data_IF_248504453206
#
_entry.id   IF_248504453206
#
_cell.length_a   1.000
_cell.length_b   1.000
_cell.length_c   1.000
_cell.angle_alpha   90.00
_cell.angle_beta   90.00
_cell.angle_gamma   90.00
#
_symmetry.space_group_name_H-M   'P 1'
#
loop_
_entity.id
_entity.type
_entity.pdbx_description
1 polymer ?
#
# COMPACT_ATOMS: atom_id res chain seq x y z
N UNK A 1 62.32 70.46 -16.28
CA UNK A 1 61.71 69.20 -16.72
C UNK A 1 61.56 67.65 -16.69
N UNK A 2 62.77 67.27 -16.85
CA UNK A 2 62.56 65.56 -16.85
C UNK A 2 63.03 65.08 -15.43
N UNK A 3 63.03 66.22 -14.16
CA UNK A 3 63.25 65.69 -12.43
C UNK A 3 61.45 65.25 -12.26
N UNK A 4 60.14 66.30 -12.77
CA UNK A 4 59.11 65.90 -12.65
C UNK A 4 58.67 64.99 -13.30
N UNK A 5 59.04 64.29 -14.55
CA UNK A 5 58.46 63.18 -15.27
C UNK A 5 58.84 62.45 -14.57
N UNK A 6 60.04 62.02 -13.98
CA UNK A 6 60.75 61.08 -13.07
C UNK A 6 60.04 61.10 -11.93
N UNK A 7 59.37 62.27 -11.18
CA UNK A 7 58.51 61.78 -9.89
C UNK A 7 57.11 61.21 -10.86
N UNK A 8 56.77 61.52 -11.51
CA UNK A 8 55.47 61.21 -11.94
C UNK A 8 55.33 59.69 -12.17
N UNK A 9 56.22 59.71 -13.10
CA UNK A 9 56.24 57.64 -12.94
C UNK A 9 56.65 57.10 -12.00
N UNK A 10 57.30 57.78 -11.22
CA UNK A 10 57.33 56.91 -9.82
C UNK A 10 56.17 56.91 -9.42
N UNK A 11 55.80 57.88 -9.13
CA UNK A 11 54.35 58.24 -8.38
C UNK A 11 53.27 57.06 -8.93
N UNK A 12 53.09 56.98 -10.43
CA UNK A 12 52.29 55.75 -11.05
C UNK A 12 52.65 54.00 -10.70
N UNK A 13 53.77 54.08 -10.52
CA UNK A 13 54.31 52.89 -10.49
C UNK A 13 54.04 52.56 -8.68
N UNK A 14 54.29 53.31 -7.56
CA UNK A 14 54.35 53.06 -6.73
C UNK A 14 52.19 53.05 -6.30
N UNK A 15 51.69 54.13 -6.94
CA UNK A 15 50.53 54.27 -6.59
C UNK A 15 49.53 52.66 -7.81
N UNK A 16 50.22 52.19 -9.09
CA UNK A 16 49.92 50.86 -9.74
C UNK A 16 50.48 49.73 -8.47
N UNK A 17 51.46 49.57 -7.72
CA UNK A 17 52.01 48.66 -7.22
C UNK A 17 50.89 48.35 -5.77
N UNK A 18 50.53 49.73 -5.24
CA UNK A 18 49.53 49.58 -4.05
C UNK A 18 47.95 49.46 -4.57
N UNK A 19 47.52 49.50 -6.08
CA UNK A 19 46.91 49.34 -6.33
C UNK A 19 46.71 47.96 -6.71
N UNK A 20 47.74 46.93 -7.18
CA UNK A 20 47.82 45.48 -7.53
C UNK A 20 47.88 44.93 -5.77
N UNK A 21 48.68 45.48 -5.01
CA UNK A 21 48.58 44.71 -3.60
C UNK A 21 47.38 44.96 -3.13
N UNK A 22 46.58 45.96 -3.04
CA UNK A 22 44.86 45.86 -2.68
C UNK A 22 43.74 44.82 -3.36
N UNK A 23 44.03 44.74 -5.25
CA UNK A 23 43.32 44.09 -5.64
C UNK A 23 43.64 42.66 -5.52
N UNK A 24 45.00 41.80 -4.92
CA UNK A 24 45.07 40.98 -4.33
C UNK A 24 44.83 39.94 -3.91
N UNK A 25 44.16 39.99 -2.73
CA UNK A 25 43.18 39.75 -1.80
C UNK A 25 42.07 39.55 -2.47
N UNK A 26 41.12 40.54 -3.20
CA UNK A 26 39.69 40.18 -3.88
C UNK A 26 39.83 39.37 -5.50
N UNK A 27 41.18 39.17 -5.58
CA UNK A 27 41.31 38.11 -6.75
C UNK A 27 41.44 36.73 -5.81
N UNK A 28 42.06 36.72 -4.65
CA UNK A 28 42.40 35.25 -3.89
C UNK A 28 40.86 34.70 -3.78
N UNK A 29 39.91 35.93 -3.42
CA UNK A 29 38.41 35.50 -3.08
C UNK A 29 37.97 35.24 -3.97
N UNK A 30 37.80 36.17 -4.81
CA UNK A 30 36.84 35.27 -6.27
C UNK A 30 37.43 34.02 -7.21
N UNK A 31 38.81 33.55 -6.71
CA UNK A 31 38.82 32.43 -7.48
C UNK A 31 38.35 31.35 -6.34
N UNK A 32 38.61 31.74 -4.89
CA UNK A 32 38.03 30.77 -4.13
C UNK A 32 36.89 30.75 -4.20
N UNK A 33 35.35 31.92 -4.60
CA UNK A 33 34.17 31.42 -4.60
C UNK A 33 34.10 31.02 -5.78
N UNK A 34 34.63 30.99 -6.84
CA UNK A 34 34.67 30.13 -8.22
C UNK A 34 34.84 28.23 -7.96
N UNK A 35 35.80 28.46 -7.27
CA UNK A 35 36.22 26.82 -6.93
C UNK A 35 34.77 26.45 -5.94
N UNK A 36 34.35 27.33 -5.21
CA UNK A 36 33.04 26.59 -4.38
C UNK A 36 32.26 26.79 -5.15
N UNK A 37 31.67 27.53 -6.44
CA UNK A 37 30.52 27.44 -6.91
C UNK A 37 30.62 26.20 -7.93
N UNK A 38 32.02 25.84 -8.49
CA UNK A 38 32.30 24.65 -9.30
C UNK A 38 31.98 23.54 -8.50
N UNK A 39 32.47 23.31 -7.20
CA UNK A 39 32.17 22.24 -5.93
C UNK A 39 30.93 21.99 -5.75
N UNK A 40 30.35 23.48 -5.29
CA UNK A 40 28.60 22.63 -5.54
C UNK A 40 27.78 22.38 -6.20
N UNK A 41 28.21 22.95 -7.80
CA UNK A 41 27.75 22.50 -8.98
C UNK A 41 27.99 21.03 -9.04
N UNK A 42 29.09 20.56 -8.54
CA UNK A 42 29.26 19.14 -9.01
C UNK A 42 28.73 18.01 -8.01
N UNK A 43 28.42 18.85 -6.57
CA UNK A 43 27.79 18.04 -5.58
C UNK A 43 26.22 18.03 -5.77
N UNK A 44 25.86 19.03 -6.18
CA UNK A 44 24.13 19.24 -6.96
C UNK A 44 24.13 18.14 -8.34
N UNK A 45 24.61 18.00 -8.69
CA UNK A 45 25.51 16.92 -10.02
C UNK A 45 25.15 15.38 -9.78
N UNK A 46 26.21 15.28 -8.98
CA UNK A 46 26.06 13.75 -7.95
C UNK A 46 24.95 13.78 -7.29
N UNK A 47 24.73 14.56 -6.59
CA UNK A 47 23.25 14.05 -5.53
C UNK A 47 21.60 13.67 -6.75
N UNK A 48 22.22 14.67 -8.43
CA UNK A 48 21.16 14.24 -8.91
C UNK A 48 20.98 13.02 -9.42
N UNK A 49 22.80 12.56 -10.03
CA UNK A 49 22.47 11.13 -10.48
C UNK A 49 22.59 9.65 -9.65
N UNK A 50 22.81 10.34 -8.38
CA UNK A 50 22.62 9.71 -6.94
C UNK A 50 21.22 9.37 -7.29
N UNK A 51 20.39 10.12 -7.11
CA UNK A 51 18.95 9.95 -7.09
C UNK A 51 18.09 9.18 -8.45
N UNK A 52 18.36 9.85 -9.47
CA UNK A 52 18.06 8.64 -10.45
C UNK A 52 18.54 7.68 -10.78
N UNK A 53 19.92 7.20 -10.62
CA UNK A 53 20.43 5.69 -10.66
C UNK A 53 19.51 5.14 -9.75
N UNK A 54 19.10 5.41 -8.24
CA UNK A 54 17.76 5.07 -7.21
C UNK A 54 16.74 4.67 -7.98
N UNK A 55 16.16 5.93 -8.29
CA UNK A 55 14.93 5.27 -9.29
C UNK A 55 14.81 5.19 -10.22
N UNK A 56 15.96 4.68 -10.92
CA UNK A 56 16.28 3.79 -12.20
C UNK A 56 15.76 2.38 -11.86
N UNK A 57 16.76 1.99 -10.58
CA UNK A 57 16.94 0.79 -10.23
C UNK A 57 15.54 0.43 -9.44
N UNK A 58 14.82 1.29 -8.99
CA UNK A 58 13.51 1.18 -8.34
C UNK A 58 12.52 0.93 -9.17
N UNK A 59 12.58 1.76 -10.56
CA UNK A 59 11.88 1.87 -11.42
C UNK A 59 12.17 0.21 -12.26
N UNK A 60 12.97 -0.38 -12.22
CA UNK A 60 13.80 -1.85 -12.71
C UNK A 60 12.72 -2.56 -11.59
N UNK A 61 13.14 -2.56 -10.81
CA UNK A 61 12.08 -3.43 -9.69
C UNK A 61 11.10 -3.40 -9.45
N UNK A 62 10.09 -2.47 -9.66
CA UNK A 62 8.74 -2.46 -9.95
C UNK A 62 8.60 -2.90 -11.23
N UNK A 63 8.99 -2.92 -12.54
CA UNK A 63 8.65 -3.50 -13.77
C UNK A 63 9.10 -5.03 -13.70
N UNK A 64 9.97 -5.62 -13.21
CA UNK A 64 10.19 -6.83 -12.96
C UNK A 64 9.08 -7.35 -11.86
N UNK A 65 8.40 -6.88 -10.71
CA UNK A 65 7.58 -7.24 -9.87
C UNK A 65 5.85 -7.04 -10.57
N UNK A 66 5.69 -6.20 -11.44
CA UNK A 66 4.71 -6.16 -12.76
C UNK A 66 4.59 -7.46 -13.59
N UNK A 67 5.99 -7.89 -13.87
CA UNK A 67 5.81 -8.65 -15.08
C UNK A 67 5.77 -10.25 -14.34
N UNK A 68 6.25 -10.25 -13.10
CA UNK A 68 6.20 -11.55 -12.36
C UNK A 68 4.63 -11.50 -11.82
N UNK A 69 3.98 -10.42 -11.68
CA UNK A 69 1.77 -10.62 -11.33
C UNK A 69 1.33 -11.29 -12.51
N UNK A 70 1.62 -10.06 -13.80
CA UNK A 70 1.07 -10.40 -15.03
C UNK A 70 1.49 -12.30 -15.12
N UNK A 71 2.31 -12.43 -15.00
CA UNK A 71 2.94 -14.09 -15.99
C UNK A 71 2.14 -14.87 -14.42
N UNK A 72 2.20 -14.62 -13.00
CA UNK A 72 1.66 -15.57 -12.43
C UNK A 72 0.07 -15.42 -12.39
N UNK A 73 -0.69 -14.30 -12.88
CA UNK A 73 -2.16 -14.16 -13.38
C UNK A 73 -2.52 -15.08 -14.92
N UNK A 74 -1.48 -15.06 -15.82
CA UNK A 74 -1.09 -16.05 -17.20
C UNK A 74 -1.51 -17.24 -16.37
N UNK A 75 -0.77 -17.85 -15.29
CA UNK A 75 -0.41 -19.10 -15.26
C UNK A 75 -1.73 -19.51 -14.63
N UNK A 76 -2.34 -18.77 -13.97
CA UNK A 76 -3.56 -18.90 -13.00
C UNK A 76 -5.09 -19.54 -14.22
N UNK A 77 -4.66 -18.30 -15.43
CA UNK A 77 -5.42 -18.67 -16.38
C UNK A 77 -5.82 -19.75 -17.61
N UNK A 78 -4.11 -20.06 -17.47
CA UNK A 78 -3.85 -21.20 -18.42
C UNK A 78 -4.00 -22.46 -17.40
N UNK A 79 -4.08 -22.79 -16.54
CA UNK A 79 -4.19 -23.59 -15.56
C UNK A 79 -5.87 -24.03 -15.63
N UNK A 80 -6.67 -22.97 -15.45
CA UNK A 80 -8.28 -23.06 -15.21
C UNK A 80 -8.44 -23.44 -16.93
N UNK A 81 -7.85 -23.08 -17.71
CA UNK A 81 -8.32 -23.47 -19.15
C UNK A 81 -7.45 -25.49 -19.41
N UNK A 82 -6.88 -25.62 -18.57
CA UNK A 82 -6.17 -26.99 -18.87
C UNK A 82 -7.69 -28.00 -18.54
N UNK A 83 -7.57 -27.71 -16.84
CA UNK A 83 -8.52 -28.19 -16.46
C UNK A 83 -10.35 -28.49 -17.02
N UNK A 84 -10.48 -27.53 -17.79
CA UNK A 84 -11.71 -27.53 -18.61
C UNK A 84 -11.25 -28.68 -20.19
N UNK A 85 -10.07 -28.32 -20.61
CA UNK A 85 -9.85 -29.51 -21.76
C UNK A 85 -10.04 -30.78 -21.23
N UNK A 86 -9.43 -30.73 -20.12
CA UNK A 86 -9.51 -32.24 -19.38
C UNK A 86 -11.13 -32.45 -18.82
N UNK A 87 -12.07 -31.77 -18.65
CA UNK A 87 -13.22 -32.23 -18.09
C UNK A 87 -14.06 -31.98 -19.47
N UNK A 88 -13.80 -31.61 -20.90
CA UNK A 88 -14.23 -31.96 -21.94
C UNK A 88 -13.69 -33.31 -22.33
N UNK A 89 -12.90 -33.34 -22.02
CA UNK A 89 -12.39 -34.78 -22.90
C UNK A 89 -12.89 -35.94 -22.01
N UNK A 90 -12.89 -35.99 -20.91
CA UNK A 90 -14.07 -36.51 -19.61
C UNK A 90 -15.26 -37.02 -20.44
N UNK A 91 -15.80 -36.12 -20.70
CA UNK A 91 -17.11 -35.73 -20.88
C UNK A 91 -17.39 -36.37 -22.44
N UNK A 92 -16.12 -36.37 -23.35
CA UNK A 92 -16.51 -36.82 -25.06
C UNK A 92 -15.97 -38.09 -24.58
N UNK A 93 -15.05 -38.79 -23.68
CA UNK A 93 -14.80 -40.34 -23.74
C UNK A 93 -15.95 -40.75 -22.39
N UNK A 94 -17.10 -40.69 -22.34
CA UNK A 94 -18.13 -40.95 -21.31
C UNK A 94 -17.50 -41.75 -19.97
N UNK A 95 -16.49 -41.04 -19.92
CA UNK A 95 -16.40 -41.02 -17.93
C UNK A 95 -16.85 -41.45 -17.00
N UNK A 96 -16.80 -41.84 -15.62
CA UNK A 96 -17.52 -42.50 -14.84
C UNK A 96 -17.76 -41.24 -13.89
N UNK A 97 -19.43 -41.31 -13.63
CA UNK A 97 -19.69 -40.33 -12.52
C UNK A 97 -18.80 -40.04 -11.24
N UNK A 98 -17.89 -40.66 -11.00
CA UNK A 98 -17.23 -40.73 -10.04
C UNK A 98 -15.75 -39.55 -10.49
N UNK A 99 -15.37 -40.03 -11.42
CA UNK A 99 -14.14 -39.51 -12.41
C UNK A 99 -14.65 -37.72 -12.51
N UNK A 100 -15.65 -37.50 -13.21
CA UNK A 100 -16.51 -36.06 -13.51
C UNK A 100 -16.62 -35.44 -12.47
N UNK A 101 -16.99 -36.11 -10.70
CA UNK A 101 -17.43 -35.38 -10.25
C UNK A 101 -15.98 -35.21 -9.30
N UNK A 102 -14.99 -35.55 -9.30
CA UNK A 102 -13.66 -35.47 -8.77
C UNK A 102 -12.81 -34.47 -9.43
N UNK A 103 -13.44 -34.55 -10.85
CA UNK A 103 -12.63 -33.33 -11.87
C UNK A 103 -13.36 -31.97 -11.51
N UNK A 104 -14.68 -31.86 -11.10
CA UNK A 104 -15.72 -31.23 -10.59
C UNK A 104 -14.79 -29.75 -9.61
N UNK A 105 -14.90 -30.84 -8.46
CA UNK A 105 -14.29 -30.72 -7.20
C UNK A 105 -12.88 -30.12 -7.25
N UNK A 106 -11.95 -30.58 -7.79
CA UNK A 106 -11.09 -29.97 -7.91
C UNK A 106 -10.59 -28.79 -8.77
N UNK A 107 -11.60 -28.49 -9.74
CA UNK A 107 -11.86 -27.38 -10.47
C UNK A 107 -12.41 -26.11 -9.47
N UNK A 108 -13.36 -26.32 -8.96
CA UNK A 108 -14.41 -25.63 -7.57
C UNK A 108 -13.05 -25.48 -6.78
N UNK A 109 -12.61 -26.14 -5.65
CA UNK A 109 -11.42 -26.06 -4.57
C UNK A 109 -10.55 -24.86 -5.09
N UNK A 110 -9.45 -25.01 -6.49
CA UNK A 110 -8.84 -24.25 -6.71
C UNK A 110 -9.56 -22.70 -7.22
N UNK A 111 -10.79 -22.75 -8.62
CA UNK A 111 -11.02 -21.17 -9.04
C UNK A 111 -12.47 -21.00 -8.40
N UNK A 112 -13.25 -21.74 -7.19
CA UNK A 112 -14.43 -20.96 -7.32
C UNK A 112 -13.95 -20.30 -6.00
N UNK A 113 -14.70 -18.95 -5.86
CA UNK A 113 -14.42 -17.91 -4.45
C UNK A 113 -14.47 -18.45 -3.44
N UNK A 114 -15.33 -19.55 -2.87
CA UNK A 114 -15.53 -20.54 -1.83
C UNK A 114 -14.60 -21.92 -1.94
N UNK A 115 -13.93 -21.85 -2.35
CA UNK A 115 -13.33 -22.86 -2.57
C UNK A 115 -11.87 -23.12 -1.96
N UNK A 116 -11.52 -24.13 -1.39
CA UNK A 116 -10.55 -24.21 -0.19
C UNK A 116 -9.53 -22.90 -0.26
N UNK A 117 -8.43 -23.16 -1.88
CA UNK A 117 -7.68 -22.79 -2.25
C UNK A 117 -7.43 -20.92 -1.87
N UNK A 118 -9.15 -20.66 -2.36
CA UNK A 118 -9.12 -18.93 -2.07
C UNK A 118 -9.44 -18.45 -0.73
N UNK A 119 -10.66 -19.32 0.03
CA UNK A 119 -10.60 -18.70 1.43
C UNK A 119 -9.64 -19.26 1.93
N UNK A 120 -8.33 -20.12 1.85
CA UNK A 120 -6.97 -20.31 2.71
C UNK A 120 -6.35 -18.84 2.50
N UNK A 121 -5.82 -18.85 1.22
CA UNK A 121 -4.92 -17.08 0.80
C UNK A 121 -5.62 -16.05 0.91
N UNK A 122 -6.80 -15.93 1.35
CA UNK A 122 -7.62 -15.07 1.54
C UNK A 122 -7.63 -14.83 3.16
N UNK A 123 -7.53 -15.93 3.57
CA UNK A 123 -7.22 -15.01 5.05
C UNK A 123 -6.20 -15.40 5.80
N UNK A 124 -4.84 -16.16 5.22
CA UNK A 124 -3.45 -15.95 5.43
C UNK A 124 -3.56 -14.76 5.35
N UNK A 125 -3.82 -13.62 4.41
CA UNK A 125 -3.65 -12.46 4.13
C UNK A 125 -3.93 -11.36 5.11
N UNK A 126 -5.59 -11.92 5.47
CA UNK A 126 -5.81 -11.46 6.64
C UNK A 126 -5.28 -11.53 7.87
N UNK A 127 -4.59 -12.68 7.96
CA UNK A 127 -4.09 -13.06 9.27
C UNK A 127 -2.62 -12.37 9.29
N UNK A 128 -2.11 -11.70 8.33
CA UNK A 128 -0.41 -11.07 8.06
C UNK A 128 -1.11 -9.67 8.03
N UNK A 129 -2.08 -9.38 7.74
CA UNK A 129 -2.51 -7.73 7.96
C UNK A 129 -2.70 -7.72 9.78
N UNK A 130 -3.25 -8.30 10.21
CA UNK A 130 -3.98 -8.51 11.66
C UNK A 130 -2.58 -8.59 12.60
N UNK A 131 -1.46 -9.66 12.04
CA UNK A 131 -0.21 -9.31 12.74
C UNK A 131 1.17 -7.85 12.68
N UNK A 132 0.61 -7.44 11.00
CA UNK A 132 1.32 -5.96 10.98
C UNK A 132 0.56 -5.44 11.77
N UNK A 133 -0.51 -4.86 12.28
CA UNK A 133 -1.46 -4.13 13.07
C UNK A 133 -1.06 -4.06 14.53
N UNK A 134 -0.67 -5.30 14.93
CA UNK A 134 0.21 -5.61 16.31
C UNK A 134 1.34 -4.79 16.52
N UNK A 135 1.21 -3.77 17.43
CA UNK A 135 1.92 -2.98 17.85
C UNK A 135 2.81 -4.11 18.58
N UNK A 136 4.09 -3.30 18.48
CA UNK A 136 5.53 -4.35 19.09
C UNK A 136 5.66 -4.27 20.06
N UNK A 137 6.30 -4.40 21.22
CA UNK A 137 6.67 -3.85 22.40
C UNK A 137 6.93 -2.78 22.73
N UNK A 138 7.89 -2.06 21.58
CA UNK A 138 8.44 -1.13 21.92
C UNK A 138 7.37 0.05 21.13
N UNK A 139 6.85 -0.32 20.46
CA UNK A 139 5.70 0.78 20.06
C UNK A 139 4.51 0.65 21.54
N UNK A 140 4.05 -0.74 22.05
CA UNK A 140 3.16 -0.68 23.06
C UNK A 140 3.75 0.56 24.71
N UNK A 141 5.32 0.68 24.65
CA UNK A 141 5.92 0.80 25.83
C UNK A 141 5.94 2.07 25.31
N UNK A 142 5.98 2.72 23.80
CA UNK A 142 6.41 4.16 23.21
C UNK A 142 5.01 4.92 23.64
N UNK A 143 3.53 4.11 23.05
CA UNK A 143 2.30 4.59 23.37
C UNK A 143 1.68 4.85 25.08
N UNK A 144 2.44 4.02 25.81
CA UNK A 144 1.91 3.68 27.38
C UNK A 144 2.45 4.72 27.66
N UNK A 145 3.58 5.19 27.35
CA UNK A 145 4.72 5.85 28.33
C UNK A 145 4.28 7.47 28.31
N UNK A 146 3.46 7.56 26.85
CA UNK A 146 3.14 8.73 26.82
C UNK A 146 1.54 9.10 27.29
N UNK A 147 0.87 7.81 27.81
CA UNK A 147 -0.27 7.74 28.00
C UNK A 147 -0.43 8.60 29.20
N UNK A 148 -1.59 9.92 29.10
CA UNK A 148 -1.93 10.37 30.79
C UNK A 148 -1.66 9.57 31.83
N UNK A 149 -2.19 8.36 32.04
CA UNK A 149 -2.61 7.59 33.12
C UNK A 149 -1.42 6.90 33.38
N UNK A 150 -0.11 6.79 32.72
CA UNK A 150 1.06 5.50 33.05
C UNK A 150 1.68 6.70 33.81
N UNK A 151 1.92 5.40 35.08
CA UNK A 151 3.05 5.66 35.77
C UNK A 151 4.33 5.01 35.03
N UNK A 152 4.39 4.44 33.99
CA UNK A 152 5.83 4.47 32.96
C UNK A 152 6.43 5.09 33.32
N UNK A 153 6.23 6.35 32.82
CA UNK A 153 6.85 7.86 32.52
C UNK A 153 7.82 8.05 33.25
N UNK A 154 7.13 8.56 34.71
CA UNK A 154 8.07 8.72 35.72
C UNK A 154 9.73 7.54 36.08
N UNK A 155 9.15 6.30 35.47
CA UNK A 155 10.55 5.30 35.58
C UNK A 155 10.79 5.61 34.42
N UNK A 156 10.71 5.94 32.77
CA UNK A 156 11.33 6.01 31.65
C UNK A 156 12.15 7.11 32.07
N UNK A 157 11.48 8.32 32.29
CA UNK A 157 12.50 9.61 32.72
C UNK A 157 13.60 9.50 33.37
N UNK A 158 13.65 8.49 34.92
CA UNK A 158 14.74 7.92 35.69
C UNK A 158 15.33 7.29 34.97
N UNK A 159 15.48 5.93 34.74
CA UNK A 159 15.99 4.96 33.57
C UNK A 159 16.58 5.49 32.19
N UNK A 160 16.54 6.54 31.75
CA UNK A 160 16.56 7.20 30.33
C UNK A 160 17.76 8.24 31.01
N UNK A 161 17.37 9.08 32.24
CA UNK A 161 17.81 9.81 32.51
C UNK A 161 17.99 11.06 31.46
N UNK A 162 16.66 11.55 31.12
CA UNK A 162 16.07 12.80 30.60
C UNK A 162 16.51 13.74 31.26
N UNK A 163 16.99 14.78 30.42
CA UNK A 163 17.22 16.30 30.89
C UNK A 163 15.65 17.05 31.05
N UNK A 164 15.73 18.50 31.62
CA UNK A 164 14.96 19.34 31.91
C UNK A 164 13.69 19.41 30.36
N UNK A 165 14.79 19.95 29.50
CA UNK A 165 13.88 20.18 28.14
C UNK A 165 13.21 19.07 27.32
N UNK A 166 14.28 17.98 27.74
CA UNK A 166 13.36 16.90 26.76
C UNK A 166 12.43 16.31 27.79
N UNK A 167 12.49 16.25 29.86
CA UNK A 167 11.25 15.90 29.87
C UNK A 167 9.89 16.97 29.77
N UNK A 168 9.77 18.17 29.67
CA UNK A 168 9.21 19.14 29.12
C UNK A 168 8.28 18.94 27.89
N UNK A 169 8.81 18.32 27.16
CA UNK A 169 8.73 17.99 25.40
C UNK A 169 8.00 16.32 25.71
N UNK A 170 8.52 15.90 26.34
CA UNK A 170 7.87 14.69 27.14
C UNK A 170 6.22 14.63 27.70
N UNK A 171 6.20 15.28 28.14
CA UNK A 171 5.13 16.11 28.73
C UNK A 171 4.20 16.43 27.88
N UNK A 172 4.28 17.50 26.64
CA UNK A 172 3.86 18.15 25.83
C UNK A 172 3.30 17.05 25.07
N UNK A 173 3.91 16.48 24.69
CA UNK A 173 3.75 15.03 23.76
C UNK A 173 2.40 14.32 23.91
N UNK A 174 2.50 14.59 25.62
CA UNK A 174 1.30 13.22 26.22
C UNK A 174 -0.16 13.38 26.04
N UNK A 175 -0.28 14.83 25.77
CA UNK A 175 -1.76 15.15 25.39
C UNK A 175 -1.92 14.89 24.17
N UNK A 176 -1.46 14.74 23.42
CA UNK A 176 -0.93 14.53 21.63
C UNK A 176 -2.00 12.85 21.17
N UNK A 177 -1.40 12.07 21.87
CA UNK A 177 -1.03 10.47 21.68
C UNK A 177 -1.97 9.77 22.50
N UNK A 178 -3.54 10.34 22.83
CA UNK A 178 -4.53 9.61 23.11
C UNK A 178 -5.26 8.70 22.09
N UNK A 179 -4.96 9.32 20.49
CA UNK A 179 -5.93 8.72 19.86
C UNK A 179 -5.14 7.63 18.89
N UNK A 180 -4.10 7.41 19.18
CA UNK A 180 -3.61 6.48 18.32
C UNK A 180 -3.93 5.33 18.78
N UNK A 181 -4.07 4.50 19.79
CA UNK A 181 -4.48 3.05 20.40
C UNK A 181 -5.61 3.15 19.85
N UNK A 182 -6.61 4.10 20.31
CA UNK A 182 -8.19 4.30 19.79
C UNK A 182 -7.80 3.53 17.83
N UNK A 183 -6.83 4.18 17.34
CA UNK A 183 -7.38 4.13 15.69
C UNK A 183 -6.68 3.31 15.11
N UNK A 184 -5.61 2.54 16.04
CA UNK A 184 -4.89 0.93 15.56
C UNK A 184 -6.14 0.15 16.39
N UNK A 185 -7.14 0.19 17.11
CA UNK A 185 -8.13 -0.49 17.85
C UNK A 185 -9.16 -0.52 17.04
N UNK A 186 -9.72 0.42 16.27
CA UNK A 186 -10.71 0.49 15.53
C UNK A 186 -10.22 -0.09 13.71
N UNK A 187 -9.21 0.20 13.86
CA UNK A 187 -8.22 -0.82 12.29
C UNK A 187 -8.40 -2.07 12.48
N UNK A 188 -8.23 -2.53 13.70
CA UNK A 188 -7.92 -4.33 13.88
C UNK A 188 -9.63 -4.83 13.89
N UNK A 189 -10.41 -3.50 14.27
CA UNK A 189 -12.24 -4.10 15.07
C UNK A 189 -12.51 -4.51 13.31
N UNK A 190 -12.18 -3.14 12.21
CA UNK A 190 -12.75 -3.16 10.93
C UNK A 190 -12.04 -4.60 10.32
N UNK A 191 -10.56 -4.80 10.57
CA UNK A 191 -10.27 -6.33 9.94
C UNK A 191 -11.41 -7.64 10.47
N UNK A 192 -11.31 -7.80 11.51
CA UNK A 192 -12.00 -8.64 11.97
C UNK A 192 -13.30 -8.83 11.81
N UNK A 193 -14.48 -7.52 11.60
CA UNK A 193 -15.35 -7.29 10.77
C UNK A 193 -15.34 -7.82 9.68
N UNK A 194 -14.08 -7.67 8.73
CA UNK A 194 -14.53 -7.89 7.48
C UNK A 194 -14.11 -9.59 7.07
N UNK A 195 -12.79 -10.16 7.88
CA UNK A 195 -12.76 -11.37 8.23
C UNK A 195 -14.41 -12.29 8.65
N UNK A 196 -15.00 -12.12 9.68
CA UNK A 196 -16.34 -12.42 9.76
C UNK A 196 -17.10 -12.60 8.27
N UNK A 197 -16.91 -11.24 7.77
CA UNK A 197 -18.37 -10.99 6.65
C UNK A 197 -17.81 -11.90 5.32
N UNK A 198 -16.53 -12.34 5.14
CA UNK A 198 -16.02 -13.48 3.87
C UNK A 198 -16.14 -14.30 4.65
N UNK A 199 -15.65 -15.13 5.72
CA UNK A 199 -16.12 -16.27 6.55
C UNK A 199 -17.97 -16.53 6.05
N UNK A 200 -18.79 -15.65 6.68
CA UNK A 200 -20.13 -16.13 6.41
C UNK A 200 -20.57 -16.23 4.76
N UNK A 201 -19.93 -15.48 4.66
CA UNK A 201 -19.98 -14.99 2.60
C UNK A 201 -19.96 -16.42 2.39
N UNK A 202 -18.26 -16.95 2.41
CA UNK A 202 -17.90 -18.04 1.56
C UNK A 202 -19.06 -18.95 2.21
N UNK A 203 -19.41 -19.53 3.39
CA UNK A 203 -20.38 -20.75 3.93
C UNK A 203 -21.72 -20.18 2.94
N UNK A 204 -22.00 -19.12 2.83
CA UNK A 204 -23.41 -19.07 1.81
C UNK A 204 -23.36 -19.56 0.66
N UNK A 205 -21.90 -19.04 -0.18
CA UNK A 205 -21.96 -19.74 -1.46
C UNK A 205 -21.12 -21.17 -1.57
N UNK A 206 -20.75 -21.82 -0.86
CA UNK A 206 -20.83 -23.54 0.04
C UNK A 206 -22.45 -23.87 -0.52
N UNK A 207 -23.02 -23.65 0.26
CA UNK A 207 -23.95 -24.05 0.42
C UNK A 207 -24.88 -23.75 -0.77
N UNK A 208 -25.27 -22.57 -1.12
CA UNK A 208 -25.89 -22.39 -3.05
C UNK A 208 -25.22 -23.51 -3.92
N UNK A 209 -24.19 -23.56 -3.68
CA UNK A 209 -23.55 -24.05 -4.81
C UNK A 209 -23.75 -25.84 -4.06
N UNK A 210 -23.83 -25.92 -3.29
CA UNK A 210 -24.70 -27.90 -2.73
C UNK A 210 -25.72 -27.92 -2.96
N UNK A 211 -26.51 -26.84 -2.99
CA UNK A 211 -28.16 -27.03 -3.25
C UNK A 211 -28.29 -26.96 -4.65
N UNK A 212 -27.40 -26.19 -5.40
CA UNK A 212 -27.08 -26.31 -7.46
C UNK A 212 -26.88 -27.71 -7.48
N UNK A 213 -25.97 -28.35 -6.81
CA UNK A 213 -25.36 -29.32 -7.22
C UNK A 213 -26.25 -30.78 -7.19
N UNK A 214 -27.11 -30.56 -5.65
CA UNK A 214 -28.19 -31.53 -5.59
C UNK A 214 -29.07 -32.12 -6.36
N UNK A 215 -29.71 -30.94 -7.14
CA UNK A 215 -30.04 -30.87 -8.63
C UNK A 215 -29.63 -31.54 -10.13
N UNK A 216 -28.46 -31.55 -9.91
CA UNK A 216 -27.86 -31.79 -10.84
C UNK A 216 -26.60 -33.31 -11.09
N UNK A 217 -26.62 -34.19 -12.42
CA UNK A 217 -26.03 -35.25 -12.08
C UNK A 217 -24.86 -34.84 -12.41
N UNK A 218 -23.36 -35.83 -12.02
CA UNK A 218 -21.93 -35.45 -12.37
C UNK A 218 -21.95 -34.76 -13.58
N UNK A 219 -22.44 -35.65 -14.70
CA UNK A 219 -22.16 -35.16 -16.04
C UNK A 219 -23.03 -33.86 -16.40
N UNK A 220 -23.85 -33.45 -16.04
CA UNK A 220 -24.51 -31.95 -15.88
C UNK A 220 -23.65 -30.74 -15.45
N UNK A 221 -23.24 -31.14 -14.02
CA UNK A 221 -22.21 -30.53 -13.43
C UNK A 221 -21.01 -29.87 -14.29
N UNK A 222 -20.25 -31.26 -14.47
CA UNK A 222 -19.37 -30.96 -15.55
C UNK A 222 -19.37 -30.56 -16.46
N UNK A 223 -20.65 -30.37 -17.94
CA UNK A 223 -21.16 -29.54 -18.96
C UNK A 223 -21.70 -28.51 -18.38
N UNK A 224 -21.81 -27.93 -17.58
CA UNK A 224 -22.24 -26.85 -16.69
C UNK A 224 -20.78 -25.68 -16.61
N UNK A 225 -20.12 -26.31 -16.02
CA UNK A 225 -18.35 -26.29 -15.73
C UNK A 225 -17.81 -25.41 -16.71
N UNK A 226 -17.45 -26.43 -17.83
CA UNK A 226 -17.29 -26.19 -19.52
C UNK A 226 -17.69 -25.23 -19.96
N UNK A 227 -19.21 -25.75 -20.00
CA UNK A 227 -20.29 -23.99 -20.97
C UNK A 227 -19.93 -23.02 -20.01
N UNK A 228 -19.81 -22.75 -18.97
CA UNK A 228 -19.28 -21.29 -18.51
C UNK A 228 -18.38 -20.74 -19.08
N UNK A 229 -17.52 -21.41 -18.63
CA UNK A 229 -15.77 -21.22 -19.14
C UNK A 229 -15.42 -21.19 -20.96
N UNK A 230 -16.43 -21.62 -21.54
CA UNK A 230 -16.49 -21.07 -23.27
C UNK A 230 -17.32 -20.70 -23.47
N UNK A 231 -18.24 -20.10 -23.21
CA UNK A 231 -19.26 -19.04 -23.51
C UNK A 231 -18.91 -18.46 -22.74
N UNK A 232 -18.35 -16.73 -23.69
CA UNK A 232 -17.81 -16.07 -23.09
C UNK A 232 -19.15 -14.71 -23.46
N UNK A 233 -20.30 -14.89 -23.79
CA UNK A 233 -20.86 -14.07 -24.10
C UNK A 233 -21.85 -14.09 -22.96
N UNK A 234 -22.42 -15.15 -22.31
CA UNK A 234 -23.11 -15.74 -21.39
C UNK A 234 -22.41 -14.94 -20.48
N UNK A 235 -21.26 -15.23 -20.01
CA UNK A 235 -20.20 -14.62 -19.06
C UNK A 235 -20.29 -13.00 -18.79
N UNK A 236 -20.18 -12.18 -20.05
CA UNK A 236 -21.00 -10.84 -20.09
C UNK A 236 -22.14 -10.66 -19.58
N UNK A 237 -23.16 -11.23 -20.14
CA UNK A 237 -24.16 -10.65 -19.78
C UNK A 237 -24.36 -11.45 -18.23
N UNK A 238 -23.51 -12.31 -17.73
CA UNK A 238 -24.25 -12.64 -16.03
C UNK A 238 -23.36 -11.58 -15.39
N UNK A 239 -22.20 -10.79 -16.21
CA UNK A 239 -21.26 -9.65 -15.45
C UNK A 239 -22.12 -8.33 -15.67
N UNK A 240 -23.15 -8.50 -16.52
CA UNK A 240 -23.88 -7.22 -16.70
C UNK A 240 -25.11 -6.89 -15.98
N UNK A 241 -25.63 -7.88 -15.43
CA UNK A 241 -26.81 -8.54 -14.64
C UNK A 241 -25.98 -8.31 -13.47
N UNK A 242 -24.88 -8.80 -13.07
CA UNK A 242 -24.01 -8.98 -11.94
C UNK A 242 -24.05 -7.24 -11.09
N UNK A 243 -23.62 -6.52 -12.06
CA UNK A 243 -22.97 -4.94 -11.85
C UNK A 243 -24.27 -4.38 -11.69
N UNK A 244 -25.45 -4.67 -12.22
CA UNK A 244 -26.76 -4.04 -12.68
C UNK A 244 -27.39 -4.26 -10.82
N UNK A 245 -26.83 -5.54 -10.17
CA UNK A 245 -27.84 -5.66 -9.05
C UNK A 245 -26.50 -5.28 -7.96
N UNK A 246 -26.20 -4.82 -8.19
CA UNK A 246 -24.62 -4.36 -7.07
C UNK A 246 -24.89 -2.82 -6.77
N UNK A 247 -25.32 -2.09 -7.91
CA UNK A 247 -25.48 -1.01 -8.41
C UNK A 247 -27.02 -0.65 -7.57
N UNK A 248 -28.05 -1.66 -7.97
CA UNK A 248 -29.38 -1.55 -6.70
C UNK A 248 -29.09 -1.18 -5.48
N UNK A 249 -28.39 -2.17 -5.03
CA UNK A 249 -27.87 -2.12 -4.01
C UNK A 249 -27.48 -0.78 -2.77
N UNK A 250 -26.49 -0.52 -3.73
CA UNK A 250 -25.47 0.49 -3.78
C UNK A 250 -26.32 1.79 -3.54
N UNK A 251 -27.42 2.22 -4.26
CA UNK A 251 -28.58 2.66 -4.50
C UNK A 251 -29.51 3.06 -2.79
N UNK A 252 -29.71 1.80 -2.25
CA UNK A 252 -30.47 1.62 -1.04
C UNK A 252 -29.48 2.03 -0.37
N UNK A 253 -28.20 1.37 0.36
CA UNK A 253 -27.03 2.04 0.82
C UNK A 253 -27.02 3.57 0.59
N UNK A 254 -27.00 3.97 -0.74
CA UNK A 254 -27.21 5.36 -0.34
C UNK A 254 -28.13 6.42 -0.01
N UNK A 255 -29.29 5.60 0.17
CA UNK A 255 -30.63 6.11 0.71
C UNK A 255 -30.77 6.11 1.75
N UNK A 256 -30.19 5.02 2.44
CA UNK A 256 -30.16 4.40 4.00
C UNK A 256 -29.13 5.59 4.67
N UNK A 257 -27.83 5.59 4.24
CA UNK A 257 -26.95 6.76 4.79
C UNK A 257 -27.21 8.08 4.42
N UNK A 258 -27.72 8.29 3.37
CA UNK A 258 -28.61 9.85 3.20
C UNK A 258 -29.66 9.97 4.74
N UNK A 259 -30.80 8.78 4.84
CA UNK A 259 -31.88 8.91 6.02
C UNK A 259 -31.00 8.99 7.16
N UNK A 260 -30.06 8.34 7.72
CA UNK A 260 -29.09 8.27 8.56
C UNK A 260 -28.31 9.64 8.48
N UNK A 261 -27.69 10.04 8.22
CA UNK A 261 -27.08 11.68 7.84
C UNK A 261 -28.32 12.70 8.05
N UNK A 262 -29.50 12.43 7.80
CA UNK A 262 -30.32 13.53 8.08
C UNK A 262 -30.98 13.32 9.48
N UNK A 263 -31.37 12.38 9.94
CA UNK A 263 -31.54 11.64 11.14
C UNK A 263 -30.44 12.11 12.40
N UNK A 264 -29.00 11.98 12.02
CA UNK A 264 -28.24 12.60 12.66
C UNK A 264 -27.67 14.16 12.67
N UNK A 265 -28.19 14.90 11.70
CA UNK A 265 -28.18 16.35 11.58
C UNK A 265 -29.92 16.58 12.14
N UNK A 266 -30.77 16.14 12.32
CA UNK A 266 -31.81 16.78 13.01
C UNK A 266 -31.85 16.24 14.37
N UNK A 267 -31.15 15.55 15.01
CA UNK A 267 -31.13 15.42 16.56
C UNK A 267 -30.00 16.00 16.66
N UNK A 268 -29.02 16.89 16.25
CA UNK A 268 -28.36 17.63 16.90
C UNK A 268 -28.93 19.39 16.71
N UNK A 269 -30.21 19.82 16.12
CA UNK A 269 -30.91 20.70 15.91
C UNK A 269 -32.22 20.34 17.16
N UNK A 270 -32.57 19.24 17.76
CA UNK A 270 -33.02 19.20 18.88
C UNK A 270 -32.73 19.07 20.11
N UNK A 271 -31.19 19.40 19.70
CA UNK A 271 -30.39 19.21 22.19
C UNK A 271 -29.72 20.85 21.98
N UNK A 272 -30.35 21.72 21.53
CA UNK A 272 -29.65 23.39 21.59
C UNK A 272 -31.23 24.13 22.26
#
# INVERSE_FOLDING_TARGET
MQKINALNHFIQVDQKERADTEALPLRKILRSNSHSRRRERHKRRQIFQEHHTRLSIENARLRSQLGASKECNRRKKEKRYLICDELEHLIACGASAEQLEAKVEIFCNLFSEYGKHRCTILMDQLDGLELLLEAIQVTKMAIWALHPESNLTSILIKELALNCDQQKRFWDQRTSTSIMPVELKQTIDVLKTLKRQLAERNEILRYEKILLESFLSPLQRAKLVVWVMRNPACMHFIEKLWRAQLEADATILSEVLFILSNLYRNNDQLSN
#
